data_IF_892962785254
#
_entry.id   IF_892962785254
#
_cell.length_a   1.000
_cell.length_b   1.000
_cell.length_c   1.000
_cell.angle_alpha   90.00
_cell.angle_beta   90.00
_cell.angle_gamma   90.00
#
_symmetry.space_group_name_H-M   'P 1'
#
loop_
_entity.id
_entity.type
_entity.pdbx_description
1 polymer ?
#
# COMPACT_ATOMS: atom_id res chain seq x y z
N UNK A 1 -1.79 8.96 -21.80
CA UNK A 1 -0.47 8.60 -21.62
C UNK A 1 -0.59 7.79 -20.47
N UNK A 2 0.34 6.80 -19.58
CA UNK A 2 -0.34 6.68 -18.27
C UNK A 2 -0.75 6.81 -17.52
N UNK A 3 -0.45 8.27 -16.92
CA UNK A 3 -0.94 9.13 -16.32
C UNK A 3 -1.76 10.09 -17.06
N UNK A 4 -3.06 10.01 -17.20
CA UNK A 4 -3.81 11.25 -18.09
C UNK A 4 -3.63 12.32 -17.09
N UNK A 5 -3.73 12.01 -15.68
CA UNK A 5 -4.02 13.44 -14.81
C UNK A 5 -2.87 14.35 -14.56
N UNK A 6 -1.81 13.51 -15.07
CA UNK A 6 -0.16 14.50 -14.67
C UNK A 6 -0.19 15.38 -15.50
N UNK A 7 0.09 16.81 -14.92
CA UNK A 7 0.79 17.98 -15.24
C UNK A 7 2.11 17.56 -16.37
N UNK A 8 2.09 18.25 -17.77
CA UNK A 8 3.72 18.21 -18.23
C UNK A 8 4.59 18.72 -17.42
N UNK A 9 4.88 19.48 -16.64
CA UNK A 9 5.54 20.13 -15.53
C UNK A 9 6.18 18.75 -14.73
N UNK A 10 5.26 18.63 -14.54
CA UNK A 10 5.27 16.96 -12.78
C UNK A 10 5.51 15.71 -13.32
N UNK A 11 5.66 15.27 -14.56
CA UNK A 11 5.95 14.33 -15.12
C UNK A 11 7.24 15.02 -15.77
N UNK A 12 7.91 16.15 -16.04
CA UNK A 12 9.42 16.62 -16.55
C UNK A 12 10.18 16.28 -15.21
N UNK A 13 9.37 16.98 -13.90
CA UNK A 13 10.26 16.85 -12.53
C UNK A 13 10.47 15.32 -12.19
N UNK A 14 9.55 14.61 -12.16
CA UNK A 14 9.54 13.09 -12.16
C UNK A 14 11.02 12.54 -13.12
N UNK A 15 10.85 12.79 -14.79
CA UNK A 15 11.99 12.05 -15.13
C UNK A 15 13.46 12.65 -15.21
N UNK A 16 13.40 14.37 -14.56
CA UNK A 16 14.92 14.70 -14.15
C UNK A 16 15.24 14.33 -13.00
N UNK A 17 14.59 13.70 -12.08
CA UNK A 17 14.88 13.84 -10.91
C UNK A 17 15.41 12.01 -11.19
N UNK A 18 15.27 11.04 -12.31
CA UNK A 18 15.78 9.66 -12.34
C UNK A 18 16.68 10.01 -13.54
N UNK A 19 16.82 10.79 -13.85
CA UNK A 19 18.24 11.35 -14.85
C UNK A 19 19.73 11.08 -13.82
N UNK A 20 18.84 12.54 -12.66
CA UNK A 20 19.79 12.61 -11.71
C UNK A 20 20.51 11.41 -10.56
N UNK A 21 19.10 10.45 -10.63
CA UNK A 21 19.71 9.25 -10.06
C UNK A 21 20.40 8.23 -10.38
N UNK A 22 20.17 7.85 -11.94
CA UNK A 22 21.12 7.02 -12.87
C UNK A 22 22.48 7.34 -12.76
N UNK A 23 23.05 6.42 -12.89
CA UNK A 23 24.59 5.79 -12.86
C UNK A 23 25.53 6.56 -14.06
N UNK A 24 24.32 6.43 -15.43
CA UNK A 24 25.36 7.56 -16.12
C UNK A 24 25.54 9.08 -16.01
N UNK A 25 24.32 9.43 -15.36
CA UNK A 25 24.08 11.01 -15.19
C UNK A 25 25.74 11.19 -14.04
N UNK A 26 25.69 10.00 -13.17
CA UNK A 26 27.05 10.42 -11.39
C UNK A 26 28.30 10.36 -12.35
N UNK A 27 28.39 9.06 -13.58
CA UNK A 27 29.80 9.19 -13.97
C UNK A 27 29.83 10.18 -15.19
N UNK A 28 28.88 10.45 -15.61
CA UNK A 28 28.87 11.90 -16.76
C UNK A 28 30.00 13.05 -15.37
N UNK A 29 28.83 12.81 -14.56
CA UNK A 29 29.51 13.93 -13.60
C UNK A 29 30.52 14.19 -13.15
N UNK A 30 31.30 12.78 -12.45
CA UNK A 30 32.38 13.08 -12.02
C UNK A 30 33.39 12.61 -13.73
N UNK A 31 33.00 13.03 -14.23
CA UNK A 31 34.16 12.74 -15.37
C UNK A 31 34.02 14.74 -16.03
N UNK A 32 33.62 15.68 -15.27
CA UNK A 32 33.23 17.12 -15.35
C UNK A 32 32.49 17.29 -16.26
N UNK A 33 31.53 16.91 -16.53
CA UNK A 33 30.30 17.45 -17.10
C UNK A 33 29.42 18.57 -17.14
N UNK A 34 29.12 19.68 -17.34
CA UNK A 34 28.25 20.53 -17.06
C UNK A 34 26.80 19.81 -17.02
N UNK A 35 25.55 19.87 -16.40
CA UNK A 35 24.32 19.44 -15.87
C UNK A 35 23.92 20.25 -17.50
N UNK A 36 24.23 20.83 -18.06
CA UNK A 36 23.16 21.09 -19.52
C UNK A 36 24.39 20.01 -20.64
N UNK A 37 25.06 19.56 -20.62
CA UNK A 37 26.12 18.81 -21.44
C UNK A 37 25.09 17.17 -21.06
N UNK A 38 24.99 17.13 -19.78
CA UNK A 38 24.84 15.31 -19.48
C UNK A 38 23.45 15.67 -19.55
N UNK A 39 22.29 16.85 -19.37
CA UNK A 39 21.00 16.78 -19.82
C UNK A 39 21.18 16.50 -21.37
N UNK A 40 21.49 17.06 -22.42
CA UNK A 40 21.88 16.97 -24.34
C UNK A 40 21.86 15.60 -24.41
N UNK A 41 22.94 14.95 -23.36
CA UNK A 41 23.47 13.58 -23.89
C UNK A 41 22.20 12.82 -23.29
N UNK A 42 21.27 12.99 -22.61
CA UNK A 42 20.35 11.71 -22.46
C UNK A 42 18.97 11.76 -23.30
N UNK A 43 18.82 13.13 -24.39
CA UNK A 43 18.42 13.19 -25.49
C UNK A 43 18.79 12.48 -26.36
N UNK A 44 20.43 11.86 -26.81
CA UNK A 44 20.99 11.66 -27.93
C UNK A 44 20.36 10.06 -27.83
N UNK A 45 19.96 9.25 -28.92
CA UNK A 45 19.77 7.98 -29.07
C UNK A 45 20.91 6.94 -28.80
N UNK A 46 20.78 5.73 -28.09
CA UNK A 46 21.97 4.55 -28.19
C UNK A 46 21.36 3.49 -28.27
N UNK A 47 22.01 2.59 -28.87
CA UNK A 47 21.71 1.33 -28.78
C UNK A 47 21.96 0.92 -27.44
N UNK A 48 20.60 0.29 -26.84
CA UNK A 48 20.24 -0.58 -25.71
C UNK A 48 19.45 -1.55 -25.54
N UNK A 49 19.90 -2.12 -24.83
CA UNK A 49 18.94 -3.51 -24.18
C UNK A 49 17.91 -3.27 -23.04
N UNK A 50 16.60 -3.17 -23.89
CA UNK A 50 15.46 -3.46 -22.89
C UNK A 50 14.45 -4.63 -22.51
N UNK A 51 14.24 -4.39 -20.99
CA UNK A 51 13.32 -5.35 -20.87
C UNK A 51 11.99 -5.12 -21.55
N UNK A 52 10.78 -6.59 -21.95
CA UNK A 52 9.78 -6.56 -22.95
C UNK A 52 9.28 -8.04 -22.27
N UNK A 53 7.98 -7.49 -21.71
CA UNK A 53 6.93 -9.19 -21.85
C UNK A 53 6.91 -9.51 -23.49
N UNK A 54 6.71 -11.08 -23.76
CA UNK A 54 6.82 -11.42 -24.56
C UNK A 54 4.73 -11.69 -24.80
N UNK A 55 4.68 -12.06 -25.94
CA UNK A 55 3.08 -12.15 -26.33
C UNK A 55 2.62 -13.33 -25.57
N UNK A 56 1.50 -13.39 -24.87
CA UNK A 56 1.05 -14.40 -24.36
C UNK A 56 1.70 -15.31 -23.23
N UNK A 57 2.04 -14.96 -21.87
CA UNK A 57 2.61 -15.96 -20.67
C UNK A 57 3.86 -16.03 -21.41
N UNK A 58 4.72 -15.50 -22.07
CA UNK A 58 5.70 -15.61 -22.01
C UNK A 58 7.08 -14.93 -21.19
N UNK A 59 8.58 -15.86 -21.52
CA UNK A 59 9.14 -15.60 -20.67
C UNK A 59 9.74 -13.56 -20.75
N UNK A 60 9.92 -13.02 -19.87
CA UNK A 60 10.61 -11.65 -20.14
C UNK A 60 11.80 -11.93 -21.17
N UNK A 61 12.07 -11.15 -21.62
CA UNK A 61 13.17 -11.36 -22.92
C UNK A 61 13.52 -9.65 -22.86
N UNK A 62 14.47 -9.53 -22.97
CA UNK A 62 15.84 -8.56 -23.74
C UNK A 62 15.55 -8.40 -25.20
N UNK A 63 15.22 -7.00 -25.47
CA UNK A 63 15.38 -6.71 -26.75
C UNK A 63 16.06 -5.11 -26.96
N UNK A 64 17.09 -5.36 -28.06
CA UNK A 64 17.80 -4.63 -28.53
C UNK A 64 16.92 -3.16 -29.73
N UNK A 65 17.28 -2.33 -28.95
CA UNK A 65 16.57 -1.11 -29.33
C UNK A 65 17.75 0.15 -29.20
N UNK A 66 17.15 1.26 -30.43
CA UNK A 66 17.92 2.13 -29.92
C UNK A 66 16.47 3.00 -29.63
N UNK A 67 16.63 3.69 -28.81
CA UNK A 67 16.25 4.85 -27.87
C UNK A 67 17.07 6.10 -27.23
N UNK A 68 16.81 7.06 -26.51
CA UNK A 68 17.46 7.80 -25.54
C UNK A 68 17.26 7.69 -24.71
N UNK A 69 18.39 7.71 -23.83
CA UNK A 69 18.38 7.02 -21.91
C UNK A 69 17.17 7.67 -21.38
N UNK A 70 16.91 9.36 -21.64
CA UNK A 70 15.61 9.76 -21.40
C UNK A 70 14.22 9.13 -21.86
N UNK A 71 13.92 8.53 -22.89
CA UNK A 71 13.36 7.64 -23.69
C UNK A 71 13.18 6.42 -22.54
N UNK A 72 14.65 5.65 -22.36
CA UNK A 72 14.69 4.55 -21.61
C UNK A 72 13.91 4.56 -20.04
N UNK A 73 14.15 5.72 -19.80
CA UNK A 73 13.30 6.14 -18.43
C UNK A 73 11.95 6.11 -18.36
N UNK A 74 11.34 6.71 -18.97
CA UNK A 74 10.30 6.60 -19.53
C UNK A 74 9.38 5.37 -19.85
N UNK A 75 10.20 5.14 -20.99
CA UNK A 75 9.36 3.15 -20.95
C UNK A 75 9.47 2.65 -19.76
N UNK A 76 10.79 2.80 -19.07
CA UNK A 76 10.43 1.71 -17.46
C UNK A 76 9.13 2.37 -16.52
N UNK A 77 9.17 3.51 -16.49
CA UNK A 77 8.06 3.96 -15.79
C UNK A 77 6.41 3.93 -16.68
N UNK A 78 6.44 3.52 -17.37
CA UNK A 78 5.50 3.07 -18.15
C UNK A 78 4.77 1.55 -18.03
N UNK A 79 5.38 0.97 -16.94
CA UNK A 79 5.66 -0.39 -16.34
C UNK A 79 4.55 -0.14 -15.05
N UNK A 80 2.94 -0.94 -15.32
CA UNK A 80 2.45 -1.38 -14.03
C UNK A 80 3.13 -1.84 -13.44
N UNK A 81 3.32 -1.75 -11.40
CA UNK A 81 3.72 -2.74 -10.60
C UNK A 81 2.68 -3.85 -10.04
N UNK A 82 2.91 -4.50 -9.86
CA UNK A 82 2.38 -5.51 -8.84
C UNK A 82 2.93 -6.16 -8.34
N UNK A 83 2.42 -6.88 -6.73
CA UNK A 83 3.16 -7.17 -5.63
C UNK A 83 1.61 -8.32 -5.39
N UNK A 84 2.49 -9.09 -4.46
CA UNK A 84 1.74 -10.01 -4.24
C UNK A 84 1.64 -10.92 -3.05
N UNK A 85 1.22 -10.69 -1.95
CA UNK A 85 1.33 -11.51 -0.42
C UNK A 85 0.15 -12.24 0.34
N UNK A 86 0.47 -13.83 0.50
CA UNK A 86 -0.87 -14.30 1.12
C UNK A 86 -0.24 -14.51 2.44
N UNK A 87 -1.06 -14.72 3.29
CA UNK A 87 -0.97 -14.87 4.62
C UNK A 87 -1.87 -16.14 5.44
N UNK A 88 -1.37 -16.75 5.79
CA UNK A 88 -2.26 -17.56 6.67
C UNK A 88 -2.83 -16.85 7.72
N UNK A 89 -4.25 -16.73 8.16
CA UNK A 89 -4.23 -16.30 9.31
C UNK A 89 -4.26 -16.65 10.41
N UNK A 90 -4.51 -18.19 10.96
CA UNK A 90 -4.55 -18.70 11.52
C UNK A 90 -3.15 -18.94 12.37
N UNK A 91 -1.57 -18.54 11.74
CA UNK A 91 -0.70 -18.66 11.99
C UNK A 91 0.40 -17.92 12.02
N UNK A 92 0.10 -16.89 10.94
CA UNK A 92 0.82 -15.79 10.17
C UNK A 92 2.04 -15.81 9.30
N UNK A 93 1.61 -17.41 8.62
CA UNK A 93 2.73 -18.28 7.89
C UNK A 93 2.47 -16.98 6.69
N UNK A 94 3.81 -16.82 5.88
CA UNK A 94 3.35 -16.33 4.26
C UNK A 94 3.77 -17.38 3.68
N UNK A 95 2.65 -17.45 2.60
CA UNK A 95 2.56 -18.38 1.98
C UNK A 95 2.65 -18.17 0.34
N UNK A 96 2.49 -17.16 0.22
CA UNK A 96 2.90 -16.58 -1.10
C UNK A 96 3.54 -15.42 -0.98
N UNK A 97 4.78 -15.35 -1.38
CA UNK A 97 5.84 -13.98 -1.34
C UNK A 97 5.99 -13.59 -3.12
N UNK A 98 5.42 -12.62 -3.90
CA UNK A 98 5.67 -12.27 -5.25
C UNK A 98 6.17 -10.39 -4.96
N UNK A 99 7.33 -9.74 -4.71
CA UNK A 99 7.81 -8.43 -4.27
C UNK A 99 7.71 -7.52 -5.89
N UNK A 100 7.45 -8.09 -6.81
CA UNK A 100 7.30 -7.26 -8.26
C UNK A 100 7.02 -7.92 -9.08
N UNK A 101 7.27 -7.75 -10.17
CA UNK A 101 7.07 -7.98 -11.53
C UNK A 101 8.31 -9.31 -12.06
N UNK A 102 9.50 -8.31 -11.83
CA UNK A 102 11.00 -9.37 -11.85
C UNK A 102 12.17 -8.66 -11.47
N UNK A 103 12.32 -9.18 -10.55
CA UNK A 103 13.33 -8.68 -9.71
C UNK A 103 14.99 -8.30 -10.36
N UNK A 104 15.21 -8.72 -11.32
CA UNK A 104 15.87 -8.57 -12.33
C UNK A 104 16.50 -7.34 -13.01
N UNK A 105 15.35 -6.69 -13.38
CA UNK A 105 14.84 -5.38 -13.82
C UNK A 105 14.18 -4.11 -12.75
N UNK A 106 13.69 -5.07 -12.32
CA UNK A 106 12.98 -4.14 -10.89
C UNK A 106 12.86 -4.60 -9.92
N UNK A 107 14.44 -4.33 -9.60
CA UNK A 107 15.18 -4.49 -8.12
C UNK A 107 14.36 -4.19 -6.71
N UNK A 108 12.70 -4.09 -6.76
CA UNK A 108 12.12 -3.31 -5.60
C UNK A 108 11.04 -4.16 -5.26
N UNK A 109 11.80 -4.24 -3.91
CA UNK A 109 10.33 -4.99 -3.15
C UNK A 109 9.22 -4.28 -2.71
N UNK A 110 7.73 -4.57 -2.64
CA UNK A 110 6.84 -4.13 -2.62
C UNK A 110 6.06 -4.38 -1.60
N UNK A 111 6.45 -5.59 -1.33
CA UNK A 111 5.76 -6.50 -0.15
C UNK A 111 6.11 -6.28 1.62
N UNK A 112 7.08 -6.20 1.64
CA UNK A 112 8.20 -6.01 3.04
C UNK A 112 8.96 -5.15 3.14
N UNK A 113 9.50 -4.56 1.29
CA UNK A 113 10.89 -3.73 1.73
C UNK A 113 10.21 -2.44 1.52
N UNK A 114 11.34 -1.35 1.04
CA UNK A 114 10.67 -0.24 0.85
C UNK A 114 9.61 0.42 -0.04
N UNK A 115 8.89 -0.65 -0.31
CA UNK A 115 7.87 -0.40 -1.71
C UNK A 115 6.67 0.06 -0.81
N UNK A 116 6.43 1.37 0.11
CA UNK A 116 5.61 1.85 0.11
C UNK A 116 4.55 2.61 -0.63
N UNK A 117 3.42 2.36 0.06
CA UNK A 117 2.09 3.35 -1.32
C UNK A 117 1.50 3.68 -0.81
N UNK A 118 0.72 5.02 -1.09
CA UNK A 118 -0.81 5.56 -0.21
C UNK A 118 -1.84 4.16 -0.31
N UNK A 119 -2.00 4.03 1.03
CA UNK A 119 -3.29 2.94 0.98
C UNK A 119 -4.52 3.41 0.24
N UNK A 120 -4.85 4.75 0.87
CA UNK A 120 -6.26 5.32 0.34
C UNK A 120 -6.94 4.67 1.57
N UNK A 121 -8.41 4.34 0.79
CA UNK A 121 -9.74 3.33 1.42
C UNK A 121 -9.90 2.06 2.11
N UNK A 122 -8.50 1.23 1.65
CA UNK A 122 -8.34 0.17 2.19
C UNK A 122 -7.84 0.57 4.01
N UNK A 123 -7.66 1.44 4.33
CA UNK A 123 -7.25 1.75 5.68
C UNK A 123 -8.68 1.74 6.41
N UNK A 124 -9.69 2.18 5.70
CA UNK A 124 -11.30 2.56 6.57
C UNK A 124 -11.79 1.04 7.35
N UNK A 125 -11.50 -0.22 6.80
CA UNK A 125 -11.76 -1.02 8.10
C UNK A 125 -10.87 -1.20 9.50
N UNK A 126 -9.58 -1.06 9.54
CA UNK A 126 -8.99 -0.91 10.16
C UNK A 126 -9.74 0.45 11.58
N UNK A 127 -9.62 1.81 10.38
CA UNK A 127 -10.41 2.81 11.39
C UNK A 127 -11.83 2.24 11.82
N UNK A 128 -12.60 1.96 11.25
CA UNK A 128 -13.76 1.10 11.50
C UNK A 128 -13.35 0.02 12.94
N UNK A 129 -12.87 -1.12 12.81
CA UNK A 129 -12.83 -1.81 13.97
C UNK A 129 -12.07 -0.79 15.18
N UNK A 130 -11.17 -0.20 15.13
CA UNK A 130 -10.82 0.60 16.33
C UNK A 130 -12.28 1.57 16.62
N UNK A 131 -12.92 2.24 15.76
CA UNK A 131 -14.09 2.86 16.31
C UNK A 131 -15.05 2.10 16.82
N UNK A 132 -15.44 0.61 16.26
CA UNK A 132 -16.20 -0.19 17.28
C UNK A 132 -15.82 -0.69 18.43
N UNK A 133 -14.57 -0.47 18.63
CA UNK A 133 -14.12 -0.97 19.98
C UNK A 133 -14.28 -0.21 20.94
N UNK A 134 -13.50 0.84 20.66
CA UNK A 134 -13.18 1.83 21.66
C UNK A 134 -14.46 2.78 21.98
N UNK A 135 -16.06 2.75 21.25
CA UNK A 135 -16.92 3.60 20.87
C UNK A 135 -17.94 2.67 21.29
N UNK A 136 -17.38 1.24 21.68
CA UNK A 136 -18.78 0.48 21.92
C UNK A 136 -19.67 0.56 20.48
N UNK A 137 -19.55 0.59 19.40
CA UNK A 137 -20.19 0.95 18.49
C UNK A 137 -20.40 -0.63 17.66
N UNK A 138 -21.62 -0.66 17.11
CA UNK A 138 -22.19 -1.90 16.10
C UNK A 138 -22.37 -1.32 14.80
N UNK A 139 -22.40 -2.32 13.34
CA UNK A 139 -22.74 -2.10 12.22
C UNK A 139 -24.33 -1.49 12.44
N UNK A 140 -24.95 -0.91 13.29
CA UNK A 140 -26.29 -0.61 13.18
C UNK A 140 -26.15 0.38 13.42
N UNK A 141 -25.23 1.10 14.45
CA UNK A 141 -24.98 2.17 14.80
C UNK A 141 -25.09 3.00 13.73
N UNK A 142 -25.88 4.41 13.64
CA UNK A 142 -25.92 5.69 13.00
C UNK A 142 -24.49 6.35 12.89
N UNK A 143 -23.81 6.73 12.04
CA UNK A 143 -22.60 7.75 11.85
C UNK A 143 -23.30 8.94 10.73
N UNK A 144 -22.68 9.90 11.09
CA UNK A 144 -22.57 11.56 10.74
C UNK A 144 -22.00 11.22 9.27
N UNK A 145 -22.39 10.83 8.15
CA UNK A 145 -22.00 10.90 6.92
C UNK A 145 -22.24 12.22 5.90
N UNK A 146 -22.70 13.59 6.60
CA UNK A 146 -22.43 14.69 5.73
C UNK A 146 -20.87 15.56 5.93
N UNK A 147 -21.54 16.19 4.90
CA UNK A 147 -20.00 17.09 4.93
C UNK A 147 -19.56 18.10 6.32
N UNK A 148 -18.78 18.00 6.88
CA UNK A 148 -18.16 18.79 7.96
C UNK A 148 -17.01 19.25 7.88
N UNK A 149 -17.29 20.73 8.13
CA UNK A 149 -15.83 21.59 8.16
C UNK A 149 -14.99 21.29 9.35
N UNK A 150 -13.78 20.85 9.10
CA UNK A 150 -12.78 20.82 10.21
C UNK A 150 -11.25 21.69 10.04
N UNK A 151 -11.86 22.74 10.46
CA UNK A 151 -10.55 23.88 10.28
C UNK A 151 -10.16 24.25 8.77
N UNK A 152 -10.92 24.31 7.89
CA UNK A 152 -11.50 25.00 6.70
C UNK A 152 -10.79 23.83 5.89
N UNK A 153 -10.98 22.41 6.27
CA UNK A 153 -10.96 21.67 5.41
C UNK A 153 -12.04 20.64 5.56
N UNK A 154 -12.40 19.72 4.23
CA UNK A 154 -14.05 19.57 4.34
C UNK A 154 -13.31 18.10 3.14
N UNK A 155 -13.73 16.60 4.10
CA UNK A 155 -13.44 15.84 2.89
C UNK A 155 -14.29 15.82 2.08
N UNK A 156 -13.89 15.05 0.56
CA UNK A 156 -14.62 15.12 -0.84
C UNK A 156 -15.73 13.78 -0.65
N UNK A 157 -16.90 14.08 -1.04
CA UNK A 157 -17.48 12.79 -1.58
C UNK A 157 -18.74 12.69 -1.27
N UNK A 158 -19.63 12.11 -1.44
CA UNK A 158 -21.41 11.88 -1.07
C UNK A 158 -22.16 12.36 0.27
N UNK A 159 -22.50 13.09 0.44
CA UNK A 159 -23.64 13.04 1.76
C UNK A 159 -24.64 12.14 1.70
N UNK A 160 -24.33 11.90 2.74
CA UNK A 160 -25.35 10.54 3.07
C UNK A 160 -26.38 10.44 4.43
N UNK A 161 -26.61 12.15 4.89
CA UNK A 161 -26.97 12.01 6.10
C UNK A 161 -26.71 11.34 7.49
N UNK A 162 -27.27 11.38 8.43
CA UNK A 162 -27.47 9.75 9.32
C UNK A 162 -27.55 8.53 8.64
N UNK A 163 -26.31 7.32 8.57
CA UNK A 163 -26.60 5.95 8.17
C UNK A 163 -25.84 4.84 8.70
N UNK A 164 -26.16 3.95 9.31
CA UNK A 164 -25.59 2.42 9.64
C UNK A 164 -24.35 2.69 9.54
N UNK A 165 -22.71 2.39 10.28
CA UNK A 165 -21.94 2.28 10.15
C UNK A 165 -21.78 0.93 9.23
N UNK A 166 -22.32 -0.04 8.65
CA UNK A 166 -22.13 -1.06 8.03
C UNK A 166 -22.23 -0.58 6.34
N UNK A 167 -23.36 0.67 6.03
CA UNK A 167 -23.73 1.27 5.09
C UNK A 167 -22.50 2.10 4.72
N UNK A 168 -22.29 3.11 5.59
CA UNK A 168 -21.31 4.15 5.60
C UNK A 168 -19.62 3.36 4.91
N UNK A 169 -19.56 2.20 5.30
CA UNK A 169 -18.28 1.29 4.93
C UNK A 169 -18.30 0.41 3.18
N UNK A 170 -19.57 0.12 3.26
CA UNK A 170 -19.93 -0.34 1.68
C UNK A 170 -19.69 0.61 0.97
N UNK A 171 -20.35 2.09 1.10
CA UNK A 171 -20.20 2.55 0.33
C UNK A 171 -18.76 3.60 0.48
N UNK A 172 -17.96 3.12 0.92
CA UNK A 172 -16.49 4.07 1.60
C UNK A 172 -16.35 5.20 1.59
N UNK A 173 -17.89 5.58 2.42
CA UNK A 173 -17.81 7.57 2.58
C UNK A 173 -16.84 8.10 3.48
N UNK A 174 -16.31 9.31 2.64
CA UNK A 174 -15.28 9.88 3.22
C UNK A 174 -15.43 10.53 4.34
N UNK A 175 -17.04 11.51 4.52
CA UNK A 175 -17.07 12.03 5.46
C UNK A 175 -17.74 11.47 6.94
N UNK A 176 -18.19 9.98 6.65
CA UNK A 176 -18.35 9.00 8.06
C UNK A 176 -17.07 8.63 8.22
N UNK A 177 -15.99 8.22 7.63
CA UNK A 177 -14.66 7.82 7.69
C UNK A 177 -14.03 9.05 8.76
N UNK A 178 -13.79 10.19 8.23
CA UNK A 178 -13.24 11.51 8.90
C UNK A 178 -14.23 11.44 10.49
N UNK A 179 -15.27 11.49 9.98
CA UNK A 179 -16.27 11.99 11.49
C UNK A 179 -15.61 10.98 12.93
N UNK A 180 -15.88 9.58 12.16
CA UNK A 180 -15.37 8.42 13.25
C UNK A 180 -13.28 8.67 13.96
N UNK A 181 -12.87 9.27 12.78
CA UNK A 181 -11.53 9.52 13.21
C UNK A 181 -11.40 10.39 14.07
N UNK A 182 -12.44 11.69 14.02
CA UNK A 182 -12.63 13.21 14.74
C UNK A 182 -13.04 12.34 15.96
N UNK A 183 -13.81 11.46 16.18
CA UNK A 183 -13.72 10.91 17.81
C UNK A 183 -12.96 10.21 18.26
N UNK A 184 -12.55 9.43 17.88
CA UNK A 184 -11.38 8.63 18.12
C UNK A 184 -10.33 9.22 18.29
N UNK A 185 -9.84 10.43 17.82
CA UNK A 185 -8.59 11.68 17.41
C UNK A 185 -7.31 10.52 16.76
N UNK A 186 -6.68 11.30 15.45
CA UNK A 186 -5.89 10.53 15.11
C UNK A 186 -4.49 9.88 15.27
N UNK A 187 -4.00 10.76 16.70
CA UNK A 187 -2.90 10.19 17.60
C UNK A 187 -3.49 8.66 17.86
N UNK A 188 -4.42 8.41 18.45
CA UNK A 188 -5.23 6.87 18.51
C UNK A 188 -4.87 6.08 17.58
N UNK A 189 -5.44 6.62 16.43
CA UNK A 189 -5.51 5.76 15.47
C UNK A 189 -3.81 4.88 15.12
N UNK A 190 -3.23 5.95 15.09
CA UNK A 190 -1.91 5.89 14.98
C UNK A 190 -1.21 5.00 15.54
N UNK A 191 -1.51 4.66 16.99
CA UNK A 191 -0.67 4.10 17.84
C UNK A 191 -1.45 2.82 17.58
N UNK A 192 -2.76 2.83 17.43
CA UNK A 192 -3.54 1.21 16.95
C UNK A 192 -2.60 1.02 15.95
N UNK A 193 -2.44 1.54 14.99
CA UNK A 193 -1.99 1.04 13.30
C UNK A 193 -0.18 0.12 14.09
N UNK A 194 0.51 1.37 14.62
CA UNK A 194 1.88 0.81 14.88
C UNK A 194 2.07 -0.24 16.04
N UNK A 195 1.34 0.10 17.17
CA UNK A 195 1.37 -0.72 18.51
C UNK A 195 0.80 -2.19 18.45
N UNK A 196 -0.55 -2.12 17.78
CA UNK A 196 -1.66 -3.12 17.88
C UNK A 196 -1.02 -4.34 16.41
N UNK A 197 -1.11 -3.47 15.23
CA UNK A 197 -1.12 -3.81 13.92
C UNK A 197 0.48 -4.18 13.34
N UNK A 198 1.53 -3.44 14.47
CA UNK A 198 3.24 -3.49 13.94
C UNK A 198 3.32 -3.31 12.43
N UNK A 199 2.40 -2.07 12.11
CA UNK A 199 2.82 -0.92 10.72
C UNK A 199 3.49 -0.07 11.38
N UNK A 200 4.55 0.45 10.02
CA UNK A 200 5.35 1.48 10.32
C UNK A 200 4.34 2.83 10.23
N UNK A 201 4.79 3.49 11.14
CA UNK A 201 3.91 4.88 10.95
C UNK A 201 5.10 6.07 11.05
N UNK A 202 6.00 6.04 10.19
CA UNK A 202 6.80 7.23 10.10
C UNK A 202 5.79 7.87 9.08
N UNK A 203 5.43 7.59 7.99
CA UNK A 203 4.43 8.56 7.30
C UNK A 203 3.36 9.16 7.73
N UNK A 204 2.80 9.08 8.71
CA UNK A 204 1.66 8.92 9.18
C UNK A 204 1.60 10.16 10.05
N UNK A 205 0.73 11.56 9.42
CA UNK A 205 0.84 12.67 9.92
C UNK A 205 -0.72 12.57 10.76
N UNK A 206 -0.67 12.92 12.20
CA UNK A 206 -1.80 13.02 13.26
C UNK A 206 -2.54 14.04 12.61
N UNK A 207 -3.48 14.10 11.56
CA UNK A 207 -4.56 14.86 11.18
C UNK A 207 -5.54 13.99 10.32
N UNK A 208 -7.05 14.20 10.18
CA UNK A 208 -7.99 13.94 9.95
C UNK A 208 -8.11 13.37 8.11
N UNK A 209 -7.04 13.60 7.46
CA UNK A 209 -7.07 12.84 5.89
C UNK A 209 -6.29 11.44 5.97
N UNK A 210 -6.08 11.00 7.44
CA UNK A 210 -5.40 9.31 8.04
C UNK A 210 -6.69 8.81 7.64
N UNK A 211 -8.11 9.54 7.96
CA UNK A 211 -8.91 8.27 7.58
C UNK A 211 -9.12 8.07 6.29
N UNK A 212 -8.98 9.07 5.09
CA UNK A 212 -8.34 8.35 3.73
C UNK A 212 -7.41 7.82 3.20
N UNK A 213 -6.43 7.42 4.23
CA UNK A 213 -5.30 6.76 3.92
C UNK A 213 -4.36 7.54 3.43
N UNK A 214 -3.85 8.76 3.58
CA UNK A 214 -3.17 9.74 3.41
C UNK A 214 -1.66 9.06 3.99
N UNK A 215 -1.41 8.16 4.44
CA UNK A 215 0.42 7.45 4.84
C UNK A 215 0.23 6.08 3.67
N UNK A 216 1.55 6.35 3.88
CA UNK A 216 2.25 5.22 2.82
C UNK A 216 2.42 3.65 4.26
N UNK A 217 2.07 2.62 3.16
CA UNK A 217 2.05 1.45 3.95
C UNK A 217 2.57 0.70 3.11
N UNK A 218 3.30 -1.00 3.35
CA UNK A 218 3.64 -1.79 2.36
C UNK A 218 2.10 -2.50 2.15
N UNK A 219 2.68 -3.72 1.04
CA UNK A 219 1.84 -4.71 0.39
C UNK A 219 1.38 -5.51 1.71
N UNK A 220 2.72 -6.18 2.35
CA UNK A 220 2.70 -7.22 3.13
C UNK A 220 2.17 -6.82 4.73
N UNK A 221 2.50 -5.52 5.15
CA UNK A 221 1.88 -4.89 6.51
C UNK A 221 0.18 -4.61 5.91
N UNK A 222 -0.11 -4.17 4.86
CA UNK A 222 -1.40 -4.20 5.11
C UNK A 222 -2.61 -5.79 5.24
N UNK A 223 -1.67 -6.30 4.10
CA UNK A 223 -2.19 -8.05 4.36
C UNK A 223 -2.08 -8.97 5.88
N UNK A 224 -0.58 -8.22 6.60
CA UNK A 224 -0.97 -8.57 7.70
C UNK A 224 -1.77 -8.32 8.80
N UNK A 225 -2.11 -6.64 8.91
CA UNK A 225 -3.00 -6.33 9.59
C UNK A 225 -4.66 -6.66 9.39
N UNK A 226 -4.58 -6.78 7.73
CA UNK A 226 -6.28 -7.58 7.67
C UNK A 226 -6.42 -9.22 8.14
N UNK A 227 -5.25 -9.66 8.65
CA UNK A 227 -5.37 -11.40 9.44
C UNK A 227 -6.65 -11.18 10.33
N UNK A 228 -6.48 -9.78 11.29
CA UNK A 228 -7.02 -10.04 12.42
C UNK A 228 -8.82 -10.23 12.31
N UNK A 229 -9.07 -9.75 11.26
CA UNK A 229 -10.66 -10.30 10.68
C UNK A 229 -10.61 -12.01 10.80
N UNK A 230 -10.10 -12.50 9.85
CA UNK A 230 -10.66 -14.34 9.99
C UNK A 230 -9.75 -14.73 10.89
N UNK A 231 -9.04 -13.80 11.86
CA UNK A 231 -8.25 -14.79 12.99
C UNK A 231 -9.20 -14.28 14.67
N UNK A 232 -10.39 -13.80 14.08
CA UNK A 232 -11.33 -13.89 15.47
C UNK A 232 -10.43 -12.24 16.16
N UNK A 233 -9.53 -11.87 15.81
CA UNK A 233 -9.48 -10.42 16.17
C UNK A 233 -7.93 -10.41 16.81
N UNK A 234 -7.28 -11.65 16.16
CA UNK A 234 -5.86 -12.09 16.84
C UNK A 234 -4.70 -11.40 15.52
N UNK A 235 -4.04 -10.49 15.93
CA UNK A 235 -3.36 -10.14 15.26
C UNK A 235 -1.57 -11.19 15.02
N UNK A 236 -1.19 -12.16 14.09
CA UNK A 236 -0.19 -12.48 13.88
C UNK A 236 1.14 -11.89 13.29
N UNK A 237 2.30 -11.68 13.65
CA UNK A 237 3.58 -11.62 12.69
C UNK A 237 3.84 -12.30 11.74
N UNK A 238 4.24 -11.78 10.17
CA UNK A 238 4.23 -12.32 9.25
C UNK A 238 5.60 -13.22 9.75
N UNK A 239 4.98 -14.94 9.19
CA UNK A 239 6.15 -15.76 9.34
C UNK A 239 7.05 -16.26 8.19
N UNK A 240 8.00 -15.58 7.48
CA UNK A 240 8.77 -16.35 6.23
C UNK A 240 9.46 -17.26 6.51
N UNK A 241 10.43 -17.45 7.75
CA UNK A 241 11.10 -18.95 8.11
C UNK A 241 10.68 -20.13 9.37
N UNK A 242 9.75 -20.82 9.08
CA UNK A 242 9.92 -21.82 10.30
C UNK A 242 10.51 -22.89 11.20
N UNK A 243 11.26 -22.72 10.28
CA UNK A 243 12.86 -23.39 10.55
C UNK A 243 14.44 -23.98 9.78
N UNK A 244 15.47 -23.78 10.72
CA UNK A 244 16.50 -24.10 9.92
C UNK A 244 16.60 -25.59 10.08
N UNK A 245 17.01 -25.79 9.31
CA UNK A 245 17.80 -27.23 9.26
C UNK A 245 19.32 -27.37 8.88
N UNK A 246 19.81 -28.53 9.26
CA UNK A 246 21.49 -28.66 8.83
C UNK A 246 21.51 -29.50 7.84
N UNK A 247 22.65 -29.64 7.38
CA UNK A 247 22.91 -30.59 5.81
C UNK A 247 22.02 -32.21 6.14
N UNK A 248 21.98 -32.85 7.73
CA UNK A 248 21.54 -34.03 7.80
C UNK A 248 20.18 -33.52 7.91
N UNK A 249 19.82 -32.99 7.61
CA UNK A 249 17.87 -32.62 7.79
C UNK A 249 17.85 -32.46 9.44
N UNK A 250 18.48 -32.05 10.69
CA UNK A 250 18.44 -31.75 11.75
C UNK A 250 17.89 -30.23 12.07
N UNK A 251 16.68 -29.85 12.99
CA UNK A 251 16.64 -28.98 13.24
C UNK A 251 17.45 -28.16 14.21
N UNK A 252 18.09 -26.82 13.56
CA UNK A 252 18.84 -26.37 14.19
C UNK A 252 18.36 -25.19 15.12
N UNK A 253 17.09 -24.47 14.22
CA UNK A 253 16.30 -23.31 14.86
C UNK A 253 15.19 -23.30 14.54
N UNK A 254 14.35 -23.19 15.33
CA UNK A 254 12.51 -23.38 15.10
C UNK A 254 12.24 -21.45 15.22
N UNK A 255 11.07 -21.36 14.76
CA UNK A 255 10.07 -19.96 14.81
C UNK A 255 9.18 -20.06 14.80
N UNK A 256 8.30 -19.66 15.49
CA UNK A 256 6.97 -19.07 15.69
C UNK A 256 6.41 -17.98 15.68
N UNK A 257 5.37 -17.22 15.35
CA UNK A 257 4.79 -16.10 15.13
C UNK A 257 5.10 -15.45 16.21
N UNK A 258 4.99 -13.88 16.57
CA UNK A 258 4.49 -13.60 17.74
C UNK A 258 2.91 -13.23 17.28
N UNK A 259 1.95 -13.07 18.83
CA UNK A 259 0.52 -12.88 18.42
C UNK A 259 -0.01 -11.90 19.44
N UNK A 260 -0.64 -11.43 19.14
CA UNK A 260 -1.17 -10.28 20.22
C UNK A 260 -2.71 -10.21 19.91
N UNK A 261 -3.48 -10.20 20.99
CA UNK A 261 -5.08 -9.42 20.58
C UNK A 261 -5.30 -8.37 20.16
N UNK A 262 -6.23 -7.80 19.54
CA UNK A 262 -5.83 -6.97 18.58
C UNK A 262 -7.48 -6.33 18.81
N UNK A 263 -8.41 -7.37 18.93
CA UNK A 263 -9.96 -6.84 18.41
C UNK A 263 -10.67 -8.25 19.65
N UNK A 264 -11.53 -8.19 20.27
CA UNK A 264 -12.21 -9.29 20.83
C UNK A 264 -12.84 -9.76 19.12
N UNK A 265 -13.59 -10.90 19.61
CA UNK A 265 -13.97 -11.85 18.54
C UNK A 265 -15.31 -11.54 18.08
N UNK A 266 -16.23 -11.42 18.73
CA UNK A 266 -17.43 -10.73 18.52
C UNK A 266 -17.45 -9.52 17.13
N UNK A 267 -16.17 -8.08 17.73
CA UNK A 267 -15.63 -7.27 16.76
C UNK A 267 -15.11 -7.60 15.66
N UNK A 268 -14.48 -8.74 15.58
CA UNK A 268 -13.68 -8.80 14.26
C UNK A 268 -14.96 -10.09 13.53
N UNK A 269 -15.96 -10.64 13.98
CA UNK A 269 -17.18 -11.38 13.41
C UNK A 269 -18.11 -10.09 12.52
N UNK A 270 -18.40 -9.13 13.57
CA UNK A 270 -18.86 -7.89 12.93
C UNK A 270 -18.38 -6.95 12.07
N UNK A 271 -16.89 -7.09 12.04
CA UNK A 271 -16.16 -6.39 10.47
C UNK A 271 -16.35 -6.82 9.64
N UNK A 272 -16.61 -8.60 9.77
CA UNK A 272 -16.61 -9.58 8.99
C UNK A 272 -17.63 -9.15 8.33
N UNK A 273 -18.69 -8.92 8.47
CA UNK A 273 -20.27 -9.29 7.76
C UNK A 273 -20.50 -7.38 7.62
N UNK A 274 -19.86 -6.29 7.81
CA UNK A 274 -19.13 -4.88 7.35
C UNK A 274 -18.55 -5.23 6.03
N UNK A 275 -17.16 -6.03 5.84
CA UNK A 275 -16.26 -6.70 4.85
C UNK A 275 -17.79 -7.21 3.64
N UNK A 276 -18.81 -8.08 4.02
CA UNK A 276 -19.13 -8.86 2.99
C UNK A 276 -20.16 -7.80 2.40
N UNK A 277 -20.64 -6.69 3.26
CA UNK A 277 -21.30 -5.55 3.03
C UNK A 277 -20.71 -4.70 1.47
N UNK A 278 -19.44 -4.68 1.85
CA UNK A 278 -18.88 -3.90 0.99
C UNK A 278 -19.08 -4.53 -0.77
N UNK A 279 -18.53 -6.15 -0.64
CA UNK A 279 -18.78 -6.72 -1.56
C UNK A 279 -20.00 -7.48 -2.14
N UNK A 280 -20.74 -7.15 -1.30
CA UNK A 280 -22.19 -7.64 -1.91
C UNK A 280 -22.79 -6.34 -2.50
N UNK A 281 -23.10 -5.31 -1.62
CA UNK A 281 -23.87 -3.85 -1.77
C UNK A 281 -22.90 -2.87 -1.89
N UNK A 282 -21.25 -2.73 -1.90
CA UNK A 282 -20.90 -1.40 -1.83
C UNK A 282 -19.99 -1.53 -3.25
N UNK A 283 -18.77 -0.39 -3.09
CA UNK A 283 -17.87 -0.30 -3.75
C UNK A 283 -16.57 -1.55 -4.71
N UNK A 284 -16.72 -2.52 -3.67
CA UNK A 284 -16.21 -4.05 -4.39
C UNK A 284 -17.27 -4.78 -5.24
N UNK A 285 -18.56 -4.29 -5.34
CA UNK A 285 -19.35 -5.19 -6.40
C UNK A 285 -18.92 -5.26 -7.73
N UNK A 286 -18.58 -6.44 -8.56
CA UNK A 286 -17.99 -6.30 -9.43
C UNK A 286 -19.47 -6.51 -10.71
#
# INVERSE_FOLDING_TARGET
GPYPDMTVSKMESIINRYIRQSERYRAMKAGGHSDKEITAAFDIPVDMKVFQYGNKYDSPQEVDVRMSPRDSIIYYKKFLRASVCAINPENGQVRAYVPGLNFEYFMYDNVLGSGHRQVGSTIKPLLYSLAMSSQNLTPCDQVNADPQDYGGWTPKGDALGFVPLRLALAQSNNHASTYLLSLIKPETFIDFLGNKLKMSTYTMEPNLTLALGSCDVSVGEMASAYTIFPSYGIHYSPLLVTHIEDANGDIVASFTPRMNEVLSKEKAYQMIDMLKAVINEGTGRA
#
